data_IF_152382036673
#
_entry.id   IF_152382036673
#
_cell.length_a   1.000
_cell.length_b   1.000
_cell.length_c   1.000
_cell.angle_alpha   90.00
_cell.angle_beta   90.00
_cell.angle_gamma   90.00
#
_symmetry.space_group_name_H-M   'P 1'
#
loop_
_entity.id
_entity.type
_entity.pdbx_description
1 polymer ?
#
# COMPACT_ATOMS: atom_id res chain seq x y z
N UNK A 1 63.82 16.14 25.33
CA UNK A 1 62.83 16.88 24.46
C UNK A 1 62.49 15.55 23.12
N UNK A 2 61.39 15.21 23.56
CA UNK A 2 61.10 14.06 22.63
C UNK A 2 60.51 14.98 21.11
N UNK A 3 60.81 15.24 19.89
CA UNK A 3 60.86 15.71 19.06
C UNK A 3 59.36 14.59 18.58
N UNK A 4 58.59 15.20 18.93
CA UNK A 4 57.19 15.27 18.04
C UNK A 4 57.55 15.03 16.09
N UNK A 5 57.75 13.77 15.48
CA UNK A 5 57.97 13.73 14.75
C UNK A 5 56.42 13.84 13.69
N UNK A 6 56.32 15.31 13.14
CA UNK A 6 54.96 15.26 12.14
C UNK A 6 54.84 14.61 11.49
N UNK A 7 54.23 13.56 11.06
CA UNK A 7 53.79 12.78 10.27
C UNK A 7 53.41 13.36 8.89
N UNK A 8 53.89 14.05 7.85
CA UNK A 8 53.78 14.90 6.57
C UNK A 8 53.45 13.82 5.81
N UNK A 9 52.05 13.61 5.56
CA UNK A 9 51.15 13.25 4.35
C UNK A 9 51.47 13.95 3.27
N UNK A 10 52.69 13.35 2.28
CA UNK A 10 52.84 13.89 1.30
C UNK A 10 51.79 13.21 0.46
N UNK A 11 50.77 13.67 -0.56
CA UNK A 11 50.34 12.87 -1.42
C UNK A 11 50.86 13.09 -2.70
N UNK A 12 51.17 12.29 -3.41
CA UNK A 12 51.77 12.53 -4.69
C UNK A 12 50.91 12.81 -5.81
N UNK A 13 51.57 13.72 -6.56
CA UNK A 13 50.88 13.26 -7.92
C UNK A 13 50.34 12.08 -8.36
N UNK A 14 51.25 11.37 -8.21
CA UNK A 14 50.25 9.91 -8.74
C UNK A 14 49.08 9.22 -7.81
N UNK A 15 49.40 9.87 -6.84
CA UNK A 15 47.96 9.63 -5.31
C UNK A 15 46.47 10.37 -6.00
N UNK A 16 46.72 11.69 -6.65
CA UNK A 16 45.70 12.06 -6.63
C UNK A 16 45.14 12.13 -8.07
N UNK A 17 45.82 11.41 -8.88
CA UNK A 17 45.51 11.27 -10.27
C UNK A 17 45.12 9.45 -10.13
N UNK A 18 45.13 8.92 -9.23
CA UNK A 18 44.66 7.12 -8.64
C UNK A 18 43.37 7.85 -8.19
N UNK A 19 43.05 8.46 -7.23
CA UNK A 19 41.42 8.99 -6.47
C UNK A 19 40.92 9.50 -7.31
N UNK A 20 41.49 10.32 -8.86
CA UNK A 20 40.19 10.91 -9.22
C UNK A 20 39.81 10.17 -10.65
N UNK A 21 40.79 9.13 -11.35
CA UNK A 21 40.47 8.17 -11.85
C UNK A 21 39.43 6.92 -11.41
N UNK A 22 40.04 6.81 -9.82
CA UNK A 22 38.95 6.04 -9.06
C UNK A 22 37.68 6.66 -9.01
N UNK A 23 37.66 7.83 -8.66
CA UNK A 23 36.24 8.66 -8.58
C UNK A 23 35.46 8.54 -9.67
N UNK A 24 36.04 9.09 -10.82
CA UNK A 24 35.20 8.90 -11.83
C UNK A 24 34.53 7.74 -12.49
N UNK A 25 35.34 6.74 -12.38
CA UNK A 25 35.09 5.26 -12.79
C UNK A 25 33.73 4.84 -12.13
N UNK A 26 33.53 5.26 -10.18
CA UNK A 26 32.78 4.91 -9.49
C UNK A 26 31.70 6.04 -9.97
N UNK A 27 31.53 7.42 -10.47
CA UNK A 27 30.80 8.04 -10.62
C UNK A 27 29.57 7.76 -11.97
N UNK A 28 30.55 6.75 -13.01
CA UNK A 28 29.92 6.16 -13.80
C UNK A 28 28.80 5.36 -13.95
N UNK A 29 29.64 4.14 -12.68
CA UNK A 29 29.01 3.19 -12.29
C UNK A 29 27.54 3.77 -11.28
N UNK A 30 27.54 4.73 -10.40
CA UNK A 30 26.40 5.56 -9.93
C UNK A 30 25.35 6.01 -10.87
N UNK A 31 25.88 6.78 -11.69
CA UNK A 31 24.52 7.29 -13.01
C UNK A 31 23.89 5.75 -13.37
N UNK A 32 24.82 5.56 -13.93
CA UNK A 32 24.76 3.57 -14.63
C UNK A 32 23.37 3.31 -13.06
N UNK A 33 24.16 3.09 -12.07
CA UNK A 33 22.92 2.30 -11.15
C UNK A 33 21.45 3.07 -11.31
N UNK A 34 21.86 4.96 -10.87
CA UNK A 34 20.63 5.72 -11.00
C UNK A 34 19.57 5.07 -12.30
N UNK A 35 19.82 5.32 -13.33
CA UNK A 35 19.27 5.41 -14.37
C UNK A 35 18.53 3.84 -14.23
N UNK A 36 19.17 2.66 -14.42
CA UNK A 36 18.77 1.23 -14.27
C UNK A 36 17.62 1.11 -13.31
N UNK A 37 17.95 1.95 -11.83
CA UNK A 37 16.85 1.58 -10.45
C UNK A 37 15.73 2.53 -11.26
N UNK A 38 15.82 3.98 -11.67
CA UNK A 38 14.59 5.15 -12.26
C UNK A 38 13.94 4.25 -12.87
N UNK A 39 14.77 3.31 -14.26
CA UNK A 39 13.83 2.63 -15.07
C UNK A 39 13.36 1.89 -14.75
N UNK A 40 13.41 0.87 -13.25
CA UNK A 40 12.80 -0.46 -12.91
C UNK A 40 11.70 0.50 -12.11
N UNK A 41 11.63 1.67 -11.38
CA UNK A 41 11.05 2.07 -10.76
C UNK A 41 9.58 3.07 -12.18
N UNK A 42 9.92 3.18 -12.77
CA UNK A 42 9.15 3.56 -14.23
C UNK A 42 8.12 2.59 -14.66
N UNK A 43 8.46 1.18 -14.45
CA UNK A 43 7.89 0.22 -14.85
C UNK A 43 6.68 -0.01 -13.80
N UNK A 44 7.48 -0.78 -12.30
CA UNK A 44 6.65 -0.71 -10.76
C UNK A 44 5.43 0.54 -11.13
N UNK A 45 5.80 1.89 -10.62
CA UNK A 45 4.99 2.80 -11.01
C UNK A 45 4.04 2.73 -12.30
N UNK A 46 4.05 2.62 -13.36
CA UNK A 46 3.25 2.48 -14.28
C UNK A 46 2.16 1.12 -14.26
N UNK A 47 3.16 -0.05 -12.92
CA UNK A 47 2.06 -1.25 -12.55
C UNK A 47 1.26 -0.88 -11.65
N UNK A 48 1.28 0.18 -11.38
CA UNK A 48 0.34 1.45 -10.09
C UNK A 48 -0.22 2.06 -10.32
N UNK A 49 -0.49 2.56 -11.56
CA UNK A 49 -1.41 3.43 -11.85
C UNK A 49 -0.75 5.21 -11.88
N UNK A 50 0.36 4.86 -11.47
CA UNK A 50 1.16 6.60 -11.50
C UNK A 50 1.24 6.93 -12.78
N UNK A 51 0.54 8.25 -12.63
CA UNK A 51 0.79 8.82 -13.70
C UNK A 51 1.85 9.93 -14.04
N UNK A 52 2.50 9.85 -15.00
CA UNK A 52 3.84 10.24 -15.62
C UNK A 52 4.78 9.55 -15.00
N UNK A 53 5.44 9.22 -16.36
CA UNK A 53 6.76 7.99 -16.15
C UNK A 53 7.87 9.18 -15.86
N UNK A 54 8.19 10.59 -15.98
CA UNK A 54 9.13 11.43 -15.12
C UNK A 54 9.23 11.48 -13.58
N UNK A 55 8.14 11.30 -13.35
CA UNK A 55 7.98 10.68 -11.85
C UNK A 55 9.28 9.50 -11.29
N UNK A 56 9.62 8.88 -12.49
CA UNK A 56 10.81 7.66 -11.69
C UNK A 56 11.94 8.21 -11.90
N UNK A 57 11.75 9.43 -12.52
CA UNK A 57 13.08 9.98 -12.86
C UNK A 57 13.53 11.20 -12.54
N UNK A 58 12.61 11.69 -11.44
CA UNK A 58 13.39 12.48 -10.20
C UNK A 58 13.80 11.88 -8.95
N UNK A 59 15.20 12.56 -8.53
CA UNK A 59 15.70 11.97 -7.58
C UNK A 59 15.20 12.20 -6.07
N UNK A 60 14.99 11.36 -5.48
CA UNK A 60 14.07 12.05 -3.80
C UNK A 60 12.54 11.32 -4.17
N UNK A 61 12.36 12.31 -5.17
CA UNK A 61 10.89 12.22 -5.91
C UNK A 61 10.09 10.37 -5.95
N UNK A 62 10.97 9.91 -6.71
CA UNK A 62 10.84 8.73 -7.08
C UNK A 62 10.57 7.37 -5.50
N UNK A 63 11.84 8.07 -4.74
CA UNK A 63 11.79 6.91 -3.58
C UNK A 63 10.66 7.38 -2.72
N UNK A 64 10.04 8.49 -2.96
CA UNK A 64 8.74 9.02 -1.84
C UNK A 64 7.58 7.90 -2.62
N UNK A 65 7.52 8.21 -4.26
CA UNK A 65 6.24 7.82 -4.39
C UNK A 65 6.07 6.42 -3.97
N UNK A 66 7.54 5.59 -3.97
CA UNK A 66 7.32 4.19 -3.99
C UNK A 66 7.49 3.92 -2.46
N UNK A 67 7.42 4.74 -1.40
CA UNK A 67 7.28 4.55 0.06
C UNK A 67 6.21 4.91 0.04
N UNK A 68 5.28 5.80 -0.84
CA UNK A 68 3.76 5.75 -0.82
C UNK A 68 3.08 4.43 -0.96
N UNK A 69 3.50 4.58 -2.00
CA UNK A 69 2.85 2.88 -2.98
C UNK A 69 2.97 2.02 -1.62
N UNK A 70 4.18 1.82 -0.69
CA UNK A 70 3.96 0.83 0.66
C UNK A 70 3.28 1.51 1.22
N UNK A 71 1.95 2.57 1.09
CA UNK A 71 0.77 2.38 2.36
C UNK A 71 1.61 3.39 3.59
N UNK A 72 3.10 4.03 3.22
CA UNK A 72 3.86 4.74 4.44
C UNK A 72 3.58 6.23 3.56
N UNK A 73 3.78 7.38 4.98
CA UNK A 73 3.81 8.34 4.97
C UNK A 73 4.82 9.13 4.15
N UNK A 74 4.88 9.11 2.80
CA UNK A 74 6.47 10.03 2.60
C UNK A 74 7.37 10.95 3.15
N UNK A 75 6.59 11.73 4.07
CA UNK A 75 7.67 12.68 4.34
C UNK A 75 8.33 12.46 5.44
N UNK A 76 7.83 11.03 6.29
CA UNK A 76 8.74 10.95 7.10
C UNK A 76 10.06 10.06 6.42
N UNK A 77 10.42 9.55 5.07
CA UNK A 77 11.93 9.34 4.55
C UNK A 77 12.39 10.71 4.61
N UNK A 78 11.71 11.57 4.04
CA UNK A 78 12.82 12.87 4.23
C UNK A 78 13.18 13.35 5.53
N UNK A 79 12.21 13.60 6.68
CA UNK A 79 12.65 13.92 7.99
C UNK A 79 13.53 12.76 8.55
N UNK A 80 13.81 11.37 8.10
CA UNK A 80 15.12 10.66 8.66
C UNK A 80 16.43 10.78 7.52
N UNK A 81 16.33 11.18 6.67
CA UNK A 81 17.16 11.93 5.46
C UNK A 81 18.09 13.10 5.88
N UNK A 82 17.33 14.05 6.04
CA UNK A 82 17.68 15.26 6.88
C UNK A 82 17.92 15.38 8.33
N UNK A 83 17.54 14.12 9.43
CA UNK A 83 17.82 14.18 10.31
C UNK A 83 19.39 13.15 10.33
N UNK A 84 19.76 12.54 9.41
CA UNK A 84 21.04 12.25 9.35
C UNK A 84 22.08 12.84 8.59
N UNK A 85 21.65 13.96 8.15
CA UNK A 85 22.24 15.44 7.49
C UNK A 85 22.77 15.76 8.45
N UNK A 86 21.76 16.53 9.64
CA UNK A 86 22.44 17.36 10.68
C UNK A 86 22.63 16.54 11.49
N UNK A 87 21.97 15.10 12.47
CA UNK A 87 22.93 14.74 13.17
C UNK A 87 23.95 13.53 13.13
N UNK A 88 24.16 13.02 11.55
CA UNK A 88 25.25 12.34 11.38
C UNK A 88 26.52 12.57 11.97
N UNK A 89 27.08 13.53 12.66
CA UNK A 89 28.46 13.68 12.77
C UNK A 89 28.31 13.39 14.34
N UNK A 90 27.27 12.99 14.85
CA UNK A 90 27.06 12.49 16.09
C UNK A 90 27.67 11.26 16.61
N UNK A 91 28.56 10.76 17.07
CA UNK A 91 28.63 9.50 17.20
C UNK A 91 27.52 8.13 17.93
N UNK A 92 27.27 7.04 16.81
CA UNK A 92 26.24 5.99 17.56
C UNK A 92 24.90 6.80 16.74
N UNK A 93 24.12 7.95 17.28
CA UNK A 93 23.36 8.68 17.00
C UNK A 93 23.00 9.11 15.68
N UNK A 94 24.18 9.25 15.06
CA UNK A 94 24.11 9.54 13.74
C UNK A 94 23.66 8.32 12.49
N UNK A 95 23.68 7.45 13.52
CA UNK A 95 23.87 6.01 12.80
C UNK A 95 22.39 5.25 12.44
N UNK A 96 21.10 5.98 13.69
CA UNK A 96 20.30 5.56 13.97
C UNK A 96 19.45 5.59 12.26
N UNK A 97 19.49 6.68 12.07
CA UNK A 97 18.71 7.75 11.20
C UNK A 97 18.87 7.19 9.62
N UNK A 98 20.37 6.85 9.39
CA UNK A 98 19.94 5.83 7.80
C UNK A 98 19.72 4.60 8.29
N UNK A 99 19.81 4.04 9.57
CA UNK A 99 19.26 2.27 9.68
C UNK A 99 17.43 2.92 9.43
N UNK A 100 17.14 3.76 10.66
CA UNK A 100 15.54 3.75 9.90
C UNK A 100 15.07 4.37 9.06
N UNK A 101 15.55 4.86 7.80
CA UNK A 101 15.20 5.26 6.85
C UNK A 101 15.66 3.83 6.07
N UNK A 102 16.50 2.69 6.22
CA UNK A 102 16.61 2.12 5.23
C UNK A 102 15.38 0.85 6.09
N UNK A 103 14.81 0.81 7.00
CA UNK A 103 13.84 -0.07 7.81
C UNK A 103 12.26 0.46 6.98
N UNK A 104 12.26 2.11 7.11
CA UNK A 104 11.12 2.36 6.30
C UNK A 104 10.99 2.09 5.09
N UNK A 105 12.22 2.25 4.10
CA UNK A 105 12.04 1.74 2.25
C UNK A 105 11.58 0.09 2.58
N UNK A 106 12.81 -0.28 3.24
CA UNK A 106 11.96 -2.33 3.39
C UNK A 106 10.26 -2.21 4.07
N UNK A 107 10.25 -1.89 4.76
CA UNK A 107 8.53 -1.75 5.02
C UNK A 107 7.46 -1.08 4.28
N UNK A 108 8.33 -0.07 2.97
CA UNK A 108 7.41 0.28 2.28
C UNK A 108 7.39 -0.92 0.39
N UNK A 109 9.10 -1.95 0.39
CA UNK A 109 9.23 -3.08 -0.16
C UNK A 109 8.51 -4.33 -0.51
N UNK A 110 7.89 -4.21 1.00
CA UNK A 110 7.14 -5.83 2.00
C UNK A 110 6.23 -5.77 1.29
N UNK A 111 5.16 -3.94 1.17
CA UNK A 111 3.97 -3.74 0.87
C UNK A 111 3.51 -3.62 -0.55
N UNK A 112 4.84 -3.05 -1.19
CA UNK A 112 4.57 -3.24 -2.43
C UNK A 112 4.91 -4.84 -3.43
N UNK A 113 5.27 -5.36 -2.55
CA UNK A 113 6.11 -6.86 -2.86
C UNK A 113 4.60 -7.24 -2.55
N UNK A 114 4.19 -7.22 -1.75
CA UNK A 114 2.56 -7.72 -1.52
C UNK A 114 1.36 -7.33 -2.79
N UNK A 115 1.74 -6.07 -3.23
CA UNK A 115 0.67 -5.53 -4.19
C UNK A 115 1.30 -6.09 -5.26
N UNK A 116 2.37 -6.80 -5.32
CA UNK A 116 2.81 -7.33 -6.24
C UNK A 116 3.47 -8.68 -6.43
N UNK A 117 2.14 -8.98 -6.03
CA UNK A 117 2.01 -10.82 -5.62
C UNK A 117 2.69 -11.54 -5.14
N UNK A 118 3.59 -10.53 -4.57
CA UNK A 118 5.16 -11.24 -3.74
C UNK A 118 5.07 -11.74 -2.12
N UNK A 119 5.33 -13.11 -2.18
CA UNK A 119 5.51 -13.18 -0.91
C UNK A 119 6.33 -12.81 0.28
N UNK A 120 6.55 -12.06 1.50
CA UNK A 120 6.89 -11.59 2.81
C UNK A 120 9.23 -12.02 2.61
N UNK A 121 9.31 -13.42 1.65
CA UNK A 121 10.47 -13.90 2.01
C UNK A 121 11.00 -12.88 1.21
N UNK A 122 10.49 -12.64 -0.07
CA UNK A 122 11.22 -11.58 -1.40
C UNK A 122 11.74 -10.18 -0.69
N UNK A 123 11.67 -9.76 0.55
CA UNK A 123 12.26 -8.86 1.25
C UNK A 123 13.78 -9.44 1.46
N UNK A 124 13.75 -10.34 1.54
CA UNK A 124 15.32 -10.68 2.19
C UNK A 124 16.30 -10.53 0.49
N UNK A 125 15.62 -10.70 -0.67
CA UNK A 125 16.15 -9.99 -1.62
C UNK A 125 16.16 -8.76 -1.71
N UNK A 126 15.42 -7.50 -1.48
CA UNK A 126 15.58 -6.64 -1.51
C UNK A 126 16.53 -5.84 -0.78
N UNK A 127 16.91 -6.31 0.48
CA UNK A 127 17.62 -5.92 2.03
C UNK A 127 19.51 -6.50 1.24
N UNK A 128 19.42 -7.13 0.56
CA UNK A 128 20.69 -7.64 -0.11
C UNK A 128 20.73 -7.29 -1.37
N UNK A 129 19.66 -7.31 -2.80
CA UNK A 129 20.10 -7.19 -3.61
C UNK A 129 18.80 -6.27 -4.34
N UNK A 130 18.63 -5.06 -3.34
CA UNK A 130 17.67 -3.96 -3.90
C UNK A 130 17.63 -4.20 -5.25
N UNK A 131 18.51 -3.61 -6.09
CA UNK A 131 18.77 -3.64 -7.60
C UNK A 131 17.93 -4.52 -8.51
N UNK A 132 18.32 -5.69 -7.93
CA UNK A 132 17.72 -6.92 -8.54
C UNK A 132 16.49 -7.36 -7.93
N UNK A 133 16.01 -7.29 -7.02
CA UNK A 133 14.40 -6.96 -6.79
C UNK A 133 13.37 -6.00 -7.78
N UNK A 134 14.07 -4.78 -7.46
CA UNK A 134 13.43 -3.82 -8.78
C UNK A 134 13.28 -4.65 -10.18
N UNK A 135 14.15 -5.04 -10.61
CA UNK A 135 14.49 -5.49 -11.89
C UNK A 135 13.34 -6.72 -11.89
N UNK A 136 13.56 -7.43 -10.71
CA UNK A 136 12.38 -8.55 -11.27
C UNK A 136 11.15 -8.15 -11.04
N UNK A 137 10.75 -7.45 -10.34
CA UNK A 137 9.46 -6.61 -10.33
C UNK A 137 9.12 -5.57 -11.32
N UNK A 138 9.92 -5.25 -11.78
CA UNK A 138 9.91 -4.17 -13.49
C UNK A 138 9.22 -5.12 -14.44
N UNK A 139 9.49 -6.29 -14.69
CA UNK A 139 9.48 -7.07 -15.93
C UNK A 139 8.83 -8.55 -15.62
N UNK A 140 8.33 -9.27 -14.37
CA UNK A 140 7.71 -9.98 -14.11
C UNK A 140 6.16 -9.40 -14.45
N UNK A 141 5.59 -10.49 -14.56
CA UNK A 141 4.46 -10.56 -15.09
C UNK A 141 2.98 -10.27 -13.82
N UNK A 142 3.37 -10.21 -12.98
CA UNK A 142 2.90 -10.03 -11.55
C UNK A 142 1.93 -8.28 -11.60
N UNK A 143 1.21 -8.37 -11.32
CA UNK A 143 -0.27 -7.67 -11.59
C UNK A 143 -0.61 -6.68 -10.01
N UNK A 144 -0.65 -5.29 -10.22
CA UNK A 144 -0.70 -5.35 -8.88
C UNK A 144 -2.04 -5.13 -8.57
N UNK A 145 -2.44 -5.90 -7.15
CA UNK A 145 -3.32 -6.17 -6.51
C UNK A 145 -3.46 -5.21 -5.29
N UNK A 146 -4.61 -4.25 -5.83
CA UNK A 146 -5.16 -3.64 -4.68
C UNK A 146 -6.22 -4.26 -3.34
N UNK A 147 -5.74 -5.26 -3.74
CA UNK A 147 -7.27 -6.32 -2.55
C UNK A 147 -6.15 -6.58 -1.39
N UNK A 148 -5.18 -6.02 -1.14
CA UNK A 148 -4.32 -6.66 -0.04
C UNK A 148 -4.96 -5.49 1.05
N UNK A 149 -4.86 -6.57 2.15
CA UNK A 149 -5.57 -6.38 3.42
C UNK A 149 -4.74 -4.71 3.80
N UNK A 150 -5.32 -3.66 4.65
CA UNK A 150 -4.44 -2.68 5.07
C UNK A 150 -3.12 -2.85 6.02
N UNK A 151 -2.16 -1.81 5.66
CA UNK A 151 -1.30 -2.52 6.32
C UNK A 151 -0.88 -2.48 7.78
N UNK A 152 -0.01 -2.98 8.55
CA UNK A 152 -0.25 -2.79 10.28
C UNK A 152 -0.38 -1.23 11.14
N UNK A 153 0.38 -0.42 9.97
CA UNK A 153 0.50 1.12 10.77
C UNK A 153 -0.81 1.39 9.67
N UNK A 154 -1.87 1.66 9.58
CA UNK A 154 -2.68 1.83 8.73
C UNK A 154 -3.53 3.36 9.61
N UNK A 155 -3.31 2.99 11.25
CA UNK A 155 -4.13 3.35 11.89
C UNK A 155 -3.42 4.34 12.70
N UNK A 156 -1.95 4.62 12.71
CA UNK A 156 -1.27 5.38 13.25
C UNK A 156 -0.35 6.60 12.68
N UNK A 157 0.60 7.36 13.01
CA UNK A 157 1.42 8.65 12.57
C UNK A 157 2.26 7.83 11.23
N UNK A 158 2.46 6.65 11.05
CA UNK A 158 3.41 6.14 9.37
C UNK A 158 2.30 6.25 8.68
N UNK A 159 1.02 6.28 9.41
CA UNK A 159 -0.03 5.82 7.42
C UNK A 159 -0.06 6.95 6.56
N UNK A 160 0.15 6.91 5.47
CA UNK A 160 0.16 7.97 4.28
C UNK A 160 -1.61 8.06 4.37
N UNK A 161 -1.30 9.87 4.45
CA UNK A 161 -3.06 10.43 4.96
C UNK A 161 -3.09 11.34 3.66
N UNK A 162 -2.05 11.48 2.72
CA UNK A 162 -1.76 12.68 1.58
C UNK A 162 -2.28 12.30 0.52
N UNK A 163 -3.35 13.14 -0.22
CA UNK A 163 -3.29 12.53 -1.83
C UNK A 163 -2.22 13.58 -2.73
N UNK A 164 -1.99 12.54 -3.45
CA UNK A 164 -0.93 13.43 -4.46
C UNK A 164 -1.41 13.20 -5.86
N UNK A 165 -1.20 14.08 -6.69
CA UNK A 165 -2.32 14.24 -8.27
C UNK A 165 -1.26 13.11 -8.87
N UNK A 166 -2.16 12.43 -9.21
CA UNK A 166 -1.71 11.21 -10.61
C UNK A 166 -0.89 10.26 -9.64
N UNK A 167 -1.10 9.86 -8.38
CA UNK A 167 -0.04 8.98 -7.87
C UNK A 167 -1.79 8.23 -7.50
N UNK A 168 -2.16 7.06 -7.27
CA UNK A 168 -3.50 6.38 -6.78
C UNK A 168 -3.33 6.02 -5.42
N UNK A 169 -4.50 6.59 -4.70
CA UNK A 169 -4.43 6.04 -2.98
C UNK A 169 -4.54 4.71 -2.90
N UNK A 170 -3.58 4.27 -2.08
CA UNK A 170 -3.14 3.16 -1.80
C UNK A 170 -4.54 2.51 -0.67
N UNK A 171 -4.74 3.45 0.64
CA UNK A 171 -5.72 3.52 1.65
C UNK A 171 -6.94 2.45 1.03
N UNK A 172 -7.18 0.82 1.82
CA UNK A 172 -8.82 0.48 1.36
C UNK A 172 -9.86 1.59 2.07
N UNK A 173 -11.15 1.71 0.69
CA UNK A 173 -11.66 2.49 1.38
C UNK A 173 -12.69 1.97 1.74
N UNK A 174 -12.61 2.00 3.30
CA UNK A 174 -14.09 1.61 4.47
C UNK A 174 -13.97 0.35 4.19
N UNK A 175 -12.58 -0.77 4.57
CA UNK A 175 -12.56 -2.07 4.83
C UNK A 175 -12.85 -3.10 3.79
N UNK A 176 -13.19 -2.40 2.42
CA UNK A 176 -12.94 -3.38 1.39
C UNK A 176 -11.45 -3.21 0.42
N UNK A 177 -11.68 -4.31 -0.36
CA UNK A 177 -10.23 -4.20 -1.13
C UNK A 177 -10.54 -2.82 -2.17
N UNK A 178 -9.26 -2.20 -2.07
CA UNK A 178 -9.15 -1.43 -3.45
C UNK A 178 -10.01 -1.61 -4.52
N UNK A 179 -10.67 -0.99 -5.37
CA UNK A 179 -11.23 -0.70 -6.18
C UNK A 179 -11.03 0.90 -7.25
N UNK A 180 -10.25 0.84 -8.07
CA UNK A 180 -10.41 1.74 -9.36
C UNK A 180 -11.17 2.92 -9.35
N UNK A 181 -12.71 1.72 -9.02
CA UNK A 181 -14.00 2.94 -9.29
C UNK A 181 -14.20 3.90 -8.29
N UNK A 182 -13.96 3.90 -7.24
CA UNK A 182 -14.31 4.41 -6.04
C UNK A 182 -13.62 5.36 -5.49
N UNK A 183 -12.57 5.95 -6.23
CA UNK A 183 -11.62 7.15 -5.99
C UNK A 183 -12.61 8.02 -6.40
N UNK A 184 -12.57 9.64 -5.35
CA UNK A 184 -13.37 10.70 -5.83
C UNK A 184 -12.60 11.65 -6.83
N UNK A 185 -12.76 11.77 -7.95
CA UNK A 185 -11.86 12.59 -9.35
C UNK A 185 -11.76 11.46 -10.50
N UNK A 186 -12.31 9.99 -10.32
CA UNK A 186 -12.22 9.50 -11.45
C UNK A 186 -12.88 9.52 -12.82
N UNK A 187 -12.32 9.50 -13.92
CA UNK A 187 -13.24 10.22 -15.32
C UNK A 187 -14.35 8.96 -15.18
N UNK A 188 -15.67 9.97 -14.95
CA UNK A 188 -17.08 9.30 -15.78
C UNK A 188 -16.79 8.31 -16.82
N UNK A 189 -16.92 6.77 -16.39
CA UNK A 189 -17.00 6.18 -17.55
C UNK A 189 -17.48 4.62 -17.29
N UNK A 190 -17.39 4.14 -16.29
CA UNK A 190 -18.05 2.89 -15.67
C UNK A 190 -19.38 3.15 -14.73
N UNK A 191 -20.36 2.69 -15.41
CA UNK A 191 -21.77 2.65 -14.72
C UNK A 191 -21.45 0.63 -14.60
N UNK A 192 -21.81 0.87 -13.36
CA UNK A 192 -22.10 -0.78 -12.80
C UNK A 192 -23.20 -1.45 -14.06
N UNK A 193 -22.82 -2.77 -13.73
CA UNK A 193 -23.71 -3.80 -14.34
C UNK A 193 -25.49 -3.41 -14.16
N UNK A 194 -26.43 -3.48 -15.00
CA UNK A 194 -27.67 -2.99 -14.50
C UNK A 194 -28.11 -3.98 -13.53
N UNK A 195 -28.46 -3.50 -12.59
CA UNK A 195 -29.06 -4.75 -11.62
C UNK A 195 -28.06 -4.94 -10.43
N UNK A 196 -27.20 -4.38 -9.94
CA UNK A 196 -26.21 -4.31 -9.35
C UNK A 196 -27.15 -3.58 -7.42
N UNK A 197 -27.77 -3.34 -7.35
CA UNK A 197 -28.19 -3.02 -5.88
C UNK A 197 -27.34 -3.70 -4.85
N UNK A 198 -26.51 -2.04 -3.93
CA UNK A 198 -25.57 -2.37 -3.12
C UNK A 198 -26.04 -3.35 -2.13
N UNK A 199 -25.07 -3.70 -1.10
CA UNK A 199 -25.85 -4.38 -0.08
C UNK A 199 -26.31 -3.27 1.31
N UNK A 200 -27.47 -3.61 2.28
CA UNK A 200 -27.36 -2.24 2.78
C UNK A 200 -26.05 -2.42 3.87
N UNK A 201 -25.73 -0.98 4.09
CA UNK A 201 -25.02 -0.32 5.23
C UNK A 201 -24.96 -1.19 6.80
N UNK A 202 -24.64 -1.36 7.26
CA UNK A 202 -24.37 -1.74 8.75
C UNK A 202 -24.56 -0.53 9.59
N UNK A 203 -25.95 -0.33 10.30
CA UNK A 203 -26.15 1.73 10.34
C UNK A 203 -25.60 1.48 11.48
N UNK A 204 -25.45 3.32 10.89
CA UNK A 204 -24.85 4.11 11.84
C UNK A 204 -25.97 5.07 11.80
N UNK A 205 -26.69 4.85 13.03
CA UNK A 205 -27.59 5.69 13.16
C UNK A 205 -26.68 7.06 13.58
N UNK A 206 -27.28 8.69 13.30
CA UNK A 206 -26.50 9.76 14.09
C UNK A 206 -27.17 9.97 15.38
N UNK A 207 -26.72 10.27 16.40
CA UNK A 207 -26.83 10.72 17.95
C UNK A 207 -28.11 11.66 17.73
N UNK A 208 -28.96 11.26 18.25
CA UNK A 208 -29.96 12.30 18.93
C UNK A 208 -29.81 13.28 19.66
N UNK A 209 -30.36 14.71 19.59
CA UNK A 209 -30.53 15.72 20.30
C UNK A 209 -31.13 15.46 21.42
N UNK A 210 -30.34 16.61 22.56
CA UNK A 210 -31.01 16.17 24.09
C UNK A 210 -31.95 16.89 24.24
N UNK A 211 -33.16 15.53 25.06
CA UNK A 211 -34.46 15.86 25.19
C UNK A 211 -34.51 17.16 26.56
N UNK A 212 -35.40 18.15 26.62
CA UNK A 212 -35.76 18.60 27.49
C UNK A 212 -37.19 18.03 28.09
N UNK A 213 -37.38 18.06 29.62
CA UNK A 213 -37.86 16.85 30.53
C UNK A 213 -39.29 17.73 30.68
N UNK A 214 -40.41 17.03 30.06
CA UNK A 214 -41.40 17.25 30.40
C UNK A 214 -42.38 16.13 31.45
N UNK A 215 -43.37 15.99 31.95
CA UNK A 215 -43.74 15.42 32.90
C UNK A 215 -44.72 13.86 32.46
N UNK A 216 -44.68 13.02 33.23
CA UNK A 216 -45.39 12.05 32.60
C UNK A 216 -46.91 11.85 32.65
N UNK A 217 -47.48 11.78 31.47
CA UNK A 217 -49.01 11.72 31.37
C UNK A 217 -49.51 9.96 31.84
N UNK A 218 -50.83 10.04 32.42
CA UNK A 218 -51.05 8.71 33.25
C UNK A 218 -51.68 7.07 32.06
N UNK A 219 -51.46 6.01 32.80
CA UNK A 219 -51.53 4.71 31.91
C UNK A 219 -52.63 4.64 31.93
N UNK A 220 -53.05 4.12 30.61
CA UNK A 220 -53.91 3.08 30.60
C UNK A 220 -53.83 1.72 30.37
N UNK A 221 -55.30 0.76 31.08
CA UNK A 221 -55.09 -0.29 31.18
C UNK A 221 -54.86 -1.49 29.76
N UNK A 222 -54.29 -3.14 30.38
CA UNK A 222 -54.33 -3.38 29.28
C UNK A 222 -55.81 -4.38 28.65
N UNK A 223 -55.60 -5.13 27.17
CA UNK A 223 -56.09 -5.22 26.48
C UNK A 223 -56.13 -6.73 26.59
N UNK A 224 -57.38 -7.72 26.03
CA UNK A 224 -57.24 -8.79 26.18
C UNK A 224 -56.85 -9.76 25.25
N UNK A 225 -55.86 -10.72 25.47
CA UNK A 225 -55.56 -11.73 24.94
C UNK A 225 -56.46 -12.80 23.70
N UNK A 226 -56.15 -12.71 22.07
CA UNK A 226 -56.68 -13.78 21.72
C UNK A 226 -56.19 -14.85 21.08
N UNK A 227 -56.82 -16.06 21.28
CA UNK A 227 -56.18 -17.45 21.07
C UNK A 227 -55.77 -17.75 19.51
N UNK A 228 -54.88 -18.77 19.70
CA UNK A 228 -53.85 -19.24 18.09
C UNK A 228 -54.74 -20.07 17.30
N UNK A 229 -54.06 -19.70 16.13
CA UNK A 229 -54.73 -20.50 14.52
C UNK A 229 -54.21 -22.07 14.73
N UNK A 230 -54.86 -22.83 13.86
CA UNK A 230 -55.02 -24.00 13.77
C UNK A 230 -53.32 -24.70 12.64
N UNK A 231 -53.15 -25.25 12.65
CA UNK A 231 -51.93 -26.05 11.61
C UNK A 231 -51.97 -26.54 10.26
N UNK A 232 -51.41 -26.09 9.76
CA UNK A 232 -51.68 -26.64 7.96
C UNK A 232 -50.60 -27.73 7.85
N UNK A 233 -51.69 -28.56 6.95
CA UNK A 233 -51.03 -30.04 6.70
C UNK A 233 -50.05 -29.66 5.50
N UNK A 234 -49.01 -31.15 5.58
CA UNK A 234 -48.24 -30.87 4.38
C UNK A 234 -48.80 -31.98 3.07
N UNK A 235 -47.24 -31.50 2.03
CA UNK A 235 -48.39 -31.94 0.80
C UNK A 235 -47.74 -33.15 0.27
N UNK A 236 -48.54 -34.10 -0.52
CA UNK A 236 -48.71 -35.60 -0.93
C UNK A 236 -48.03 -35.18 -2.30
N UNK A 237 -46.90 -36.32 -2.19
CA UNK A 237 -46.15 -36.34 -3.57
C UNK A 237 -46.91 -37.87 -4.09
N UNK A 238 -47.24 -37.79 -5.24
CA UNK A 238 -47.67 -38.65 -6.26
C UNK A 238 -46.49 -39.50 -7.31
N UNK A 239 -46.40 -40.28 -6.71
CA UNK A 239 -45.62 -41.42 -7.82
C UNK A 239 -45.68 -41.64 -9.46
N UNK A 240 -44.55 -42.30 -9.92
CA UNK A 240 -44.68 -42.02 -11.28
C UNK A 240 -45.30 -43.42 -12.19
N UNK A 241 -46.16 -42.96 -13.22
CA UNK A 241 -47.10 -43.98 -14.34
C UNK A 241 -46.00 -45.01 -14.83
N UNK A 242 -46.51 -46.30 -15.14
CA UNK A 242 -45.77 -47.40 -15.80
C UNK A 242 -45.86 -47.51 -17.26
N UNK A 243 -44.81 -48.44 -17.92
CA UNK A 243 -44.94 -48.21 -19.52
C UNK A 243 -45.85 -48.91 -20.13
N UNK A 244 -46.25 -48.43 -21.26
CA UNK A 244 -47.42 -49.27 -22.48
C UNK A 244 -46.80 -50.48 -23.15
N UNK A 245 -47.52 -51.44 -23.05
CA UNK A 245 -47.13 -52.56 -23.89
C UNK A 245 -46.67 -52.88 -25.56
N UNK A 246 -46.64 -53.84 -26.50
CA UNK A 246 -45.87 -53.54 -27.39
C UNK A 246 -47.03 -53.62 -28.26
N UNK A 247 -47.53 -52.96 -29.87
CA UNK A 247 -48.06 -53.10 -30.59
C UNK A 247 -47.24 -54.28 -31.66
N UNK A 248 -48.28 -54.78 -32.06
CA UNK A 248 -48.14 -56.08 -33.20
C UNK A 248 -48.04 -55.59 -34.14
N UNK A 249 -47.39 -55.84 -35.93
CA UNK A 249 -48.09 -56.05 -36.81
C UNK A 249 -46.18 -55.98 -38.02
#
# INVERSE_FOLDING_TARGET
METFSSVDYSYSGSDVAFFFIFAVFWFIFAIAGYVLTAFFFMKIFDKAGVQGKWRAWVPIYNTLIFVKLGDLNPWWLLGLWGASIVLGWIPVIGWLFPLAAGVYTVLAAWRVGLKLQKEVVWIILYIFLAIVWLGINAFDRSRWNTAIPAAPWAGNFLADKTTWSGIPSQVPAAGYPANPVTQPGSPAGYQPPAGYQPPPAPGAQPPAPPASTQPPAPTQPPAPTQPPAPPTQPPSTEPPAAPEPPKQS
#
